data_IF_075554440321
#
_entry.id   IF_075554440321
#
_cell.length_a   1.000
_cell.length_b   1.000
_cell.length_c   1.000
_cell.angle_alpha   90.00
_cell.angle_beta   90.00
_cell.angle_gamma   90.00
#
_symmetry.space_group_name_H-M   'P 1'
#
loop_
_entity.id
_entity.type
_entity.pdbx_description
1 polymer ?
#
# COMPACT_ATOMS: atom_id res chain seq x y z
N UNK A 1 28.55 7.16 -41.00
CA UNK A 1 27.63 6.51 -40.26
C UNK A 1 28.14 7.13 -38.72
N UNK A 2 27.58 8.03 -38.21
CA UNK A 2 27.41 8.92 -37.37
C UNK A 2 26.86 8.09 -36.17
N UNK A 3 27.31 7.55 -35.06
CA UNK A 3 26.94 7.09 -34.17
C UNK A 3 26.35 8.34 -32.59
N UNK A 4 24.92 8.88 -33.28
CA UNK A 4 25.26 9.96 -31.90
C UNK A 4 24.78 8.80 -30.92
N UNK A 5 25.77 8.96 -30.20
CA UNK A 5 25.81 8.58 -28.20
C UNK A 5 24.10 9.63 -27.79
N UNK A 6 23.23 8.77 -27.73
CA UNK A 6 22.41 9.86 -26.82
C UNK A 6 23.02 9.56 -25.17
N UNK A 7 23.36 10.74 -24.85
CA UNK A 7 23.92 11.02 -23.28
C UNK A 7 22.41 10.69 -22.74
N UNK A 8 22.15 9.63 -22.23
CA UNK A 8 21.13 10.18 -21.18
C UNK A 8 21.69 10.49 -19.99
N UNK A 9 21.14 11.52 -19.87
CA UNK A 9 21.36 12.87 -18.70
C UNK A 9 20.72 12.09 -17.56
N UNK A 10 21.22 11.69 -16.16
CA UNK A 10 21.02 10.87 -14.92
C UNK A 10 19.37 11.62 -14.82
N UNK A 11 18.73 11.22 -14.58
CA UNK A 11 17.21 11.27 -14.15
C UNK A 11 17.43 11.87 -12.64
N UNK A 12 16.85 12.98 -12.29
CA UNK A 12 16.97 14.24 -11.56
C UNK A 12 15.96 13.81 -10.35
N UNK A 13 15.84 13.37 -8.91
CA UNK A 13 14.71 12.98 -8.49
C UNK A 13 14.47 14.18 -7.11
N UNK A 14 13.32 15.18 -7.28
CA UNK A 14 13.51 16.12 -5.88
C UNK A 14 11.64 15.67 -5.62
N UNK A 15 11.83 16.00 -4.33
CA UNK A 15 11.12 15.82 -3.43
C UNK A 15 10.43 17.09 -2.48
N UNK A 16 8.81 17.13 -1.84
CA UNK A 16 8.33 18.44 -1.69
C UNK A 16 7.00 17.88 -0.97
N UNK A 17 6.59 18.66 0.10
CA UNK A 17 5.66 18.53 0.37
C UNK A 17 4.00 18.76 -0.33
N UNK A 18 3.16 17.55 -0.06
CA UNK A 18 1.72 18.13 -0.68
C UNK A 18 0.75 18.17 0.69
N UNK A 19 0.82 19.42 1.14
CA UNK A 19 0.03 19.61 2.41
C UNK A 19 -1.80 19.38 2.09
N UNK A 20 -2.12 19.97 0.82
CA UNK A 20 -3.50 19.74 0.10
C UNK A 20 -3.72 18.19 0.44
N UNK A 21 -2.69 17.54 0.60
CA UNK A 21 -3.34 15.67 0.56
C UNK A 21 -3.62 16.12 1.92
N UNK A 22 -2.32 16.03 3.08
CA UNK A 22 -2.46 16.19 4.15
C UNK A 22 -3.95 16.68 4.67
N UNK A 23 -4.59 17.63 3.96
CA UNK A 23 -5.28 18.49 4.34
C UNK A 23 -6.90 17.41 4.54
N UNK A 24 -6.86 16.29 3.23
CA UNK A 24 -7.99 15.59 2.94
C UNK A 24 -8.44 14.15 4.26
N UNK A 25 -6.96 13.91 5.04
CA UNK A 25 -6.91 12.98 6.05
C UNK A 25 -7.21 13.76 7.61
N UNK A 26 -7.24 15.10 7.65
CA UNK A 26 -7.55 16.12 8.96
C UNK A 26 -8.77 15.83 9.19
N UNK A 27 -9.22 14.75 9.52
CA UNK A 27 -10.51 14.56 9.87
C UNK A 27 -10.95 14.62 11.31
N UNK A 28 -11.96 15.58 11.58
CA UNK A 28 -12.08 15.86 13.09
C UNK A 28 -13.36 14.75 13.98
N UNK A 29 -13.90 14.59 13.03
CA UNK A 29 -14.91 13.14 13.29
C UNK A 29 -15.23 12.08 12.43
N UNK A 30 -15.65 10.99 13.50
CA UNK A 30 -15.87 10.01 12.60
C UNK A 30 -14.04 9.18 12.78
N UNK A 31 -14.02 9.01 11.12
CA UNK A 31 -12.66 8.67 11.12
C UNK A 31 -11.44 9.55 11.19
N UNK A 32 -10.57 9.42 12.25
CA UNK A 32 -9.61 10.44 12.70
C UNK A 32 -8.00 10.34 13.12
N UNK A 33 -7.52 8.90 11.69
CA UNK A 33 -6.34 8.63 12.01
C UNK A 33 -6.81 6.82 11.21
N UNK A 34 -5.50 6.82 10.55
CA UNK A 34 -5.24 5.59 10.26
C UNK A 34 -3.89 5.33 9.73
N UNK A 35 -3.38 3.83 9.84
CA UNK A 35 -2.33 3.05 9.04
C UNK A 35 -2.89 2.55 7.93
N UNK A 36 -1.61 2.46 7.30
CA UNK A 36 -1.41 1.01 5.86
C UNK A 36 -2.75 1.67 4.66
N UNK A 37 -1.91 2.60 4.52
CA UNK A 37 -2.99 3.74 3.76
C UNK A 37 -2.60 3.15 1.91
N UNK A 38 -3.13 2.38 1.66
CA UNK A 38 -3.41 2.23 0.19
C UNK A 38 -4.63 2.85 -0.56
N UNK A 39 -4.16 2.85 -2.26
CA UNK A 39 -5.28 4.03 -2.83
C UNK A 39 -5.73 2.77 -4.09
N UNK A 40 -6.63 2.37 -4.37
CA UNK A 40 -7.17 1.52 -5.17
C UNK A 40 -8.16 2.06 -6.09
N UNK A 41 -8.02 2.41 -7.58
CA UNK A 41 -8.82 2.90 -8.81
C UNK A 41 -9.48 1.75 -8.83
N UNK A 42 -11.04 2.20 -8.93
CA UNK A 42 -12.20 0.99 -9.25
C UNK A 42 -12.04 1.24 -10.77
N UNK A 43 -11.66 1.59 -11.97
CA UNK A 43 -11.32 1.47 -13.00
C UNK A 43 -10.17 0.84 -13.62
N UNK A 44 -9.38 -0.04 -12.30
CA UNK A 44 -8.07 -0.67 -12.98
C UNK A 44 -7.06 0.37 -13.85
N UNK A 45 -7.22 1.61 -13.66
CA UNK A 45 -6.54 2.89 -14.56
C UNK A 45 -5.42 3.31 -13.08
N UNK A 46 -4.06 2.97 -13.44
CA UNK A 46 -2.78 3.65 -12.13
C UNK A 46 -2.04 4.56 -12.90
N UNK A 47 -2.50 4.68 -14.04
CA UNK A 47 -1.55 5.57 -14.75
C UNK A 47 -1.80 7.56 -13.97
N UNK A 48 -0.87 8.55 -14.76
CA UNK A 48 -1.14 9.35 -13.67
C UNK A 48 -2.23 10.60 -14.02
N UNK A 49 -3.09 10.92 -13.88
CA UNK A 49 -4.23 11.41 -13.45
C UNK A 49 -5.50 10.95 -13.97
N UNK A 50 -5.61 9.50 -13.45
CA UNK A 50 -6.66 8.69 -13.84
C UNK A 50 -7.43 9.32 -12.71
N UNK A 51 -7.40 10.15 -11.06
CA UNK A 51 -8.07 10.87 -10.40
C UNK A 51 -9.36 11.19 -10.92
N UNK A 52 -9.32 11.41 -12.18
CA UNK A 52 -10.22 12.42 -12.87
C UNK A 52 -11.71 11.95 -13.52
N UNK A 53 -11.78 10.57 -13.49
CA UNK A 53 -12.13 9.53 -14.63
C UNK A 53 -12.86 8.18 -13.51
N UNK A 54 -11.90 7.75 -12.18
CA UNK A 54 -11.96 6.81 -11.65
C UNK A 54 -12.59 6.95 -10.23
N UNK A 55 -13.26 6.29 -9.73
CA UNK A 55 -13.34 6.97 -8.16
C UNK A 55 -12.50 5.84 -7.78
N UNK A 56 -11.73 6.23 -6.61
CA UNK A 56 -10.79 5.50 -5.20
C UNK A 56 -11.53 5.14 -4.33
N UNK A 57 -10.72 3.90 -3.93
CA UNK A 57 -11.20 3.06 -3.20
C UNK A 57 -9.89 3.25 -1.71
N UNK A 58 -10.17 3.91 -1.18
CA UNK A 58 -8.68 3.75 0.39
C UNK A 58 -9.08 2.83 1.47
N UNK A 59 -7.74 1.84 1.35
CA UNK A 59 -8.23 0.93 2.84
C UNK A 59 -7.00 1.17 3.62
N UNK A 60 -7.85 1.00 4.75
CA UNK A 60 -7.06 1.40 5.90
C UNK A 60 -6.69 0.45 6.76
N UNK A 61 -5.20 -0.26 7.82
CA UNK A 61 -5.55 -0.98 8.61
C UNK A 61 -5.92 -0.51 10.23
N UNK A 62 -5.38 -0.34 10.96
CA UNK A 62 -5.66 0.27 12.40
C UNK A 62 -6.03 1.54 12.32
N UNK A 63 -7.40 1.70 12.98
CA UNK A 63 -8.07 3.04 12.90
C UNK A 63 -8.93 3.31 14.09
N UNK A 64 -7.85 4.26 14.15
CA UNK A 64 -9.03 5.95 15.45
C UNK A 64 -10.17 6.05 14.71
N UNK A 65 -11.58 5.60 15.51
CA UNK A 65 -12.28 6.30 14.80
C UNK A 65 -13.34 7.17 16.43
N UNK A 66 -14.17 8.63 16.33
CA UNK A 66 -13.96 8.92 17.37
C UNK A 66 -13.95 10.46 17.25
N UNK A 67 -13.79 11.64 18.20
CA UNK A 67 -13.64 13.39 17.42
C UNK A 67 -12.47 13.67 17.97
N UNK A 68 -11.76 14.77 17.48
CA UNK A 68 -10.99 15.72 17.70
C UNK A 68 -11.08 17.04 17.94
N UNK A 69 -10.52 17.75 19.13
CA UNK A 69 -10.89 18.74 19.31
C UNK A 69 -10.10 19.61 18.69
N UNK A 70 -10.11 21.12 18.94
CA UNK A 70 -9.39 22.30 18.45
C UNK A 70 -7.78 22.34 19.10
N UNK A 71 -7.50 21.60 19.99
CA UNK A 71 -6.49 21.49 20.42
C UNK A 71 -5.75 19.95 19.71
N UNK A 72 -6.08 19.43 19.42
CA UNK A 72 -5.73 18.28 18.54
C UNK A 72 -5.85 17.04 19.29
N UNK A 73 -6.60 16.82 20.57
CA UNK A 73 -7.04 15.90 21.43
C UNK A 73 -7.76 14.82 20.73
N UNK A 74 -7.71 13.27 20.70
CA UNK A 74 -8.75 12.83 20.31
C UNK A 74 -9.82 12.08 21.57
N UNK A 75 -11.06 12.41 21.70
CA UNK A 75 -12.29 11.90 22.60
C UNK A 75 -13.14 10.88 21.92
N UNK A 76 -13.17 10.01 22.53
CA UNK A 76 -14.57 9.01 22.39
C UNK A 76 -14.59 8.05 21.28
N UNK A 77 -12.82 7.99 21.27
CA UNK A 77 -12.62 6.96 20.83
C UNK A 77 -12.33 5.76 20.71
N UNK A 78 -12.62 4.68 19.82
CA UNK A 78 -12.59 3.33 19.48
C UNK A 78 -11.50 3.40 18.27
N UNK A 79 -9.91 1.94 18.69
CA UNK A 79 -9.96 1.61 17.53
C UNK A 79 -10.38 0.03 16.72
N UNK A 80 -10.27 0.63 15.33
CA UNK A 80 -11.03 -0.71 14.70
C UNK A 80 -9.83 -1.17 13.67
N UNK A 81 -9.73 -2.50 13.48
CA UNK A 81 -8.41 -3.21 12.69
C UNK A 81 -8.43 -2.55 11.09
N UNK A 82 -9.46 -2.01 10.53
CA UNK A 82 -9.40 -1.80 9.27
C UNK A 82 -11.19 -0.49 9.07
N UNK A 83 -10.61 0.16 8.17
CA UNK A 83 -11.67 0.93 7.50
C UNK A 83 -11.25 1.14 6.20
N UNK A 84 -12.29 2.02 5.64
CA UNK A 84 -12.22 2.57 3.98
C UNK A 84 -12.15 3.66 3.91
N UNK A 85 -11.96 4.43 2.66
CA UNK A 85 -12.03 5.56 2.44
C UNK A 85 -13.02 5.63 0.59
N UNK A 86 -13.69 6.27 0.81
CA UNK A 86 -14.26 6.42 -0.56
C UNK A 86 -13.96 8.14 -1.40
N UNK A 87 -13.27 7.92 -2.32
CA UNK A 87 -12.97 9.31 -2.85
C UNK A 87 -13.49 9.72 -4.51
N UNK A 88 -14.71 10.39 -4.74
CA UNK A 88 -15.42 10.62 -5.88
C UNK A 88 -14.42 10.72 -7.00
N UNK A 89 -14.19 10.05 -8.47
CA UNK A 89 -13.70 10.87 -9.28
C UNK A 89 -13.89 12.76 -9.44
N UNK A 90 -12.73 13.07 -10.11
CA UNK A 90 -12.91 14.26 -10.18
C UNK A 90 -12.20 15.47 -9.19
N UNK A 91 -12.51 14.56 -7.84
CA UNK A 91 -12.08 15.47 -6.18
C UNK A 91 -10.88 15.96 -5.95
N UNK A 92 -9.97 15.42 -6.61
CA UNK A 92 -8.63 15.63 -6.37
C UNK A 92 -8.30 15.55 -4.73
N UNK A 93 -7.45 16.66 -4.42
CA UNK A 93 -7.40 16.43 -3.33
C UNK A 93 -8.42 17.88 -2.13
N UNK A 94 -9.86 16.97 -2.50
CA UNK A 94 -10.52 17.95 -1.55
C UNK A 94 -11.26 17.03 -0.17
N UNK A 95 -11.07 18.08 0.48
CA UNK A 95 -11.11 16.97 2.13
C UNK A 95 -12.52 16.68 2.29
N UNK A 96 -13.23 17.29 1.60
CA UNK A 96 -14.78 17.89 2.19
C UNK A 96 -15.80 16.31 1.06
N UNK A 97 -14.90 15.70 0.04
CA UNK A 97 -15.28 15.24 -1.04
C UNK A 97 -15.07 13.53 -0.52
N UNK A 98 -14.07 13.51 0.40
CA UNK A 98 -14.02 11.75 0.84
C UNK A 98 -14.66 11.56 1.81
N UNK A 99 -15.24 10.08 1.50
CA UNK A 99 -16.46 9.88 2.69
C UNK A 99 -15.40 8.74 3.20
N UNK A 100 -15.38 8.48 4.34
CA UNK A 100 -14.89 7.15 5.01
C UNK A 100 -16.32 6.22 6.19
N UNK A 101 -15.85 5.06 5.88
CA UNK A 101 -16.64 3.94 6.64
C UNK A 101 -16.22 3.08 7.67
N UNK A 102 -16.53 2.51 8.56
CA UNK A 102 -16.84 1.13 9.04
C UNK A 102 -17.45 0.43 9.12
N UNK A 103 -17.36 -1.29 9.42
CA UNK A 103 -18.19 -2.05 9.09
C UNK A 103 -19.52 -2.41 9.63
N UNK A 104 -19.75 -0.87 10.43
CA UNK A 104 -21.22 -0.50 11.55
C UNK A 104 -21.59 0.74 11.46
N UNK A 105 -22.27 1.33 11.94
CA UNK A 105 -22.86 2.51 12.12
C UNK A 105 -21.75 3.25 12.78
N UNK A 106 -21.64 4.59 12.81
CA UNK A 106 -20.92 5.83 13.12
C UNK A 106 -20.86 5.55 14.69
N UNK A 107 -21.85 5.62 14.86
CA UNK A 107 -22.01 5.69 16.84
C UNK A 107 -21.46 3.94 17.45
N UNK A 108 -21.37 3.06 16.71
CA UNK A 108 -20.58 1.79 17.29
C UNK A 108 -19.65 1.25 16.13
N UNK A 109 -18.67 2.11 15.62
CA UNK A 109 -17.85 1.16 14.79
C UNK A 109 -17.05 -0.04 14.62
N UNK A 110 -16.54 -0.35 13.46
CA UNK A 110 -16.49 -1.88 13.52
C UNK A 110 -15.61 -2.31 12.25
N UNK A 111 -14.60 -2.96 12.53
CA UNK A 111 -13.69 -3.42 11.33
C UNK A 111 -14.71 -3.22 10.01
N UNK A 112 -14.27 -2.84 8.52
CA UNK A 112 -15.33 -3.00 7.53
C UNK A 112 -14.88 -4.58 7.16
N UNK A 113 -13.73 -5.09 7.33
CA UNK A 113 -14.28 -6.32 6.93
C UNK A 113 -13.20 -7.18 8.03
N UNK A 114 -14.09 -8.32 7.86
CA UNK A 114 -14.02 -9.09 9.42
C UNK A 114 -13.51 -10.96 9.20
N UNK A 115 -12.21 -11.68 9.05
CA UNK A 115 -12.30 -12.73 8.67
C UNK A 115 -13.47 -13.57 8.06
N UNK A 116 -13.53 -14.25 7.37
CA UNK A 116 -14.66 -15.39 7.08
C UNK A 116 -13.83 -16.62 6.74
N UNK A 117 -12.48 -16.73 6.49
CA UNK A 117 -11.71 -17.82 5.30
C UNK A 117 -12.03 -19.13 6.79
N UNK A 118 -11.95 -19.95 6.14
CA UNK A 118 -12.31 -22.18 6.58
C UNK A 118 -11.46 -21.91 7.59
N UNK A 119 -10.19 -21.60 7.66
CA UNK A 119 -8.97 -21.57 8.75
C UNK A 119 -8.81 -20.43 9.73
N UNK A 120 -10.04 -19.55 10.08
CA UNK A 120 -9.97 -18.82 11.09
C UNK A 120 -10.55 -18.81 12.34
N UNK A 121 -9.81 -18.61 13.26
CA UNK A 121 -9.64 -18.88 14.95
C UNK A 121 -10.64 -17.68 15.04
N UNK A 122 -10.97 -17.58 16.49
CA UNK A 122 -11.20 -16.64 17.40
C UNK A 122 -10.43 -15.31 17.60
N UNK A 123 -10.89 -13.99 17.62
CA UNK A 123 -9.44 -13.39 17.66
C UNK A 123 -8.85 -12.94 16.52
N UNK A 124 -8.63 -13.85 15.55
CA UNK A 124 -8.49 -13.26 14.11
C UNK A 124 -8.66 -11.37 14.08
N UNK A 125 -7.89 -10.53 12.82
CA UNK A 125 -8.51 -9.74 12.12
C UNK A 125 -7.35 -9.70 11.30
N UNK A 126 -7.99 -8.40 10.18
CA UNK A 126 -7.35 -8.30 9.12
C UNK A 126 -6.32 -7.09 9.04
N UNK A 127 -5.00 -6.66 8.77
CA UNK A 127 -4.54 -5.30 8.09
C UNK A 127 -4.82 -5.52 6.89
N UNK A 128 -5.29 -4.41 6.23
CA UNK A 128 -5.16 -4.70 4.62
C UNK A 128 -4.07 -4.10 4.04
N UNK A 129 -3.54 -5.03 2.87
CA UNK A 129 -2.82 -4.16 2.34
C UNK A 129 -3.07 -3.81 0.89
N UNK A 130 -1.91 -3.55 -0.23
CA UNK A 130 -2.58 -3.56 -1.60
C UNK A 130 -3.54 -3.89 -2.23
N UNK A 131 -4.42 -3.39 -3.32
CA UNK A 131 -5.14 -4.11 -3.74
C UNK A 131 -4.96 -3.72 -5.42
N UNK A 132 -6.04 -3.97 -6.19
CA UNK A 132 -6.02 -4.02 -7.76
C UNK A 132 -7.37 -4.12 -8.26
N UNK A 133 -8.03 -4.02 -9.30
CA UNK A 133 -9.67 -3.57 -9.90
C UNK A 133 -8.98 -4.73 -11.56
N UNK A 134 -9.93 -5.77 -11.30
CA UNK A 134 -9.17 -6.47 -12.78
C UNK A 134 -11.02 -6.53 -12.66
N UNK A 135 -11.51 -6.33 -14.64
CA UNK A 135 -12.62 -6.55 -15.12
C UNK A 135 -13.74 -5.97 -14.19
N UNK A 136 -13.63 -4.74 -13.59
CA UNK A 136 -14.39 -3.90 -12.50
C UNK A 136 -14.75 -4.64 -11.20
N UNK A 137 -13.83 -5.78 -10.89
CA UNK A 137 -13.85 -6.65 -9.43
C UNK A 137 -12.45 -5.96 -8.87
N UNK A 138 -12.86 -5.85 -7.46
CA UNK A 138 -11.57 -4.79 -6.66
C UNK A 138 -11.17 -6.00 -5.94
N UNK A 139 -9.89 -6.68 -5.71
CA UNK A 139 -9.38 -7.69 -5.28
C UNK A 139 -8.00 -6.57 -3.73
N UNK A 140 -8.41 -6.99 -2.97
CA UNK A 140 -7.84 -6.62 -1.58
C UNK A 140 -6.93 -7.32 -0.62
N UNK A 141 -5.30 -7.29 -0.84
CA UNK A 141 -4.69 -8.63 0.32
C UNK A 141 -5.15 -7.52 1.49
N UNK A 142 -5.32 -8.92 2.17
CA UNK A 142 -5.33 -8.63 3.95
C UNK A 142 -4.48 -9.98 4.57
N UNK A 143 -3.40 -9.32 5.45
CA UNK A 143 -2.76 -10.06 6.35
C UNK A 143 -3.70 -10.64 7.10
N UNK A 144 -3.71 -11.77 8.08
CA UNK A 144 -4.04 -12.64 8.86
C UNK A 144 -3.54 -12.28 10.17
N UNK A 145 -4.26 -11.39 10.79
CA UNK A 145 -3.25 -11.42 12.32
C UNK A 145 -3.98 -12.21 13.43
N UNK A 146 -3.20 -11.84 14.45
CA UNK A 146 -3.51 -12.20 15.76
C UNK A 146 -2.74 -11.45 16.67
N UNK A 147 -2.89 -11.31 17.92
CA UNK A 147 -2.40 -10.72 19.68
C UNK A 147 -1.91 -11.70 19.85
N UNK A 148 -1.93 -13.16 19.84
CA UNK A 148 -1.57 -14.04 20.25
C UNK A 148 -0.68 -15.18 19.66
N UNK A 149 0.63 -15.27 19.89
CA UNK A 149 1.24 -14.52 20.74
C UNK A 149 1.52 -13.31 20.53
N UNK A 150 1.50 -12.64 21.69
CA UNK A 150 1.85 -11.39 21.48
C UNK A 150 3.24 -10.87 21.36
N UNK A 151 3.22 -9.68 20.54
CA UNK A 151 2.68 -8.72 20.47
C UNK A 151 1.63 -8.44 19.13
N UNK A 152 2.11 -9.46 18.18
CA UNK A 152 1.48 -9.37 16.77
C UNK A 152 2.10 -10.41 16.07
N UNK A 153 0.90 -11.34 15.25
CA UNK A 153 1.68 -12.38 14.81
C UNK A 153 0.52 -12.34 13.55
N UNK A 154 1.53 -12.79 12.27
CA UNK A 154 1.17 -13.06 11.14
C UNK A 154 1.12 -14.48 11.06
N UNK A 155 -0.54 -14.79 10.52
CA UNK A 155 -0.54 -16.44 10.35
C UNK A 155 -0.92 -16.85 9.02
N UNK A 156 -1.45 -15.95 7.50
CA UNK A 156 -1.75 -15.80 6.38
C UNK A 156 -2.22 -14.89 5.68
N UNK A 157 -2.30 -15.06 4.56
CA UNK A 157 -3.10 -14.20 3.42
C UNK A 157 -4.04 -13.84 3.04
N UNK A 158 -5.12 -13.17 3.08
CA UNK A 158 -6.33 -13.52 2.22
C UNK A 158 -6.44 -12.60 1.30
N UNK A 159 -7.50 -13.20 0.02
CA UNK A 159 -7.90 -12.49 -0.82
C UNK A 159 -9.18 -11.76 -0.55
N UNK A 160 -9.72 -10.06 -0.46
CA UNK A 160 -10.83 -10.15 -0.50
C UNK A 160 -11.50 -9.48 -1.65
N UNK A 161 -12.44 -10.03 -2.34
CA UNK A 161 -12.92 -9.58 -3.69
C UNK A 161 -14.43 -8.76 -3.69
N UNK A 162 -14.09 -7.73 -4.01
CA UNK A 162 -15.67 -7.07 -4.28
C UNK A 162 -16.38 -7.05 -5.53
N UNK A 163 -17.40 -7.69 -5.92
CA UNK A 163 -17.63 -7.51 -7.11
C UNK A 163 -18.14 -6.11 -7.57
N UNK A 164 -18.47 -5.70 -8.88
CA UNK A 164 -18.35 -4.86 -9.51
C UNK A 164 -19.84 -4.12 -8.90
N UNK A 165 -19.54 -2.76 -8.70
CA UNK A 165 -20.82 -1.67 -8.12
C UNK A 165 -21.17 -2.16 -6.99
N UNK A 166 -20.27 -2.96 -5.96
CA UNK A 166 -20.27 -2.82 -4.53
C UNK A 166 -19.70 -1.91 -4.13
N UNK A 167 -20.14 -1.15 -2.95
CA UNK A 167 -20.45 -0.17 -2.05
C UNK A 167 -20.08 -0.53 -0.81
N UNK A 168 -19.42 0.40 0.03
CA UNK A 168 -19.85 0.13 1.47
C UNK A 168 -21.08 0.16 2.08
N UNK A 169 -21.22 -0.91 2.69
CA UNK A 169 -20.21 -1.79 3.82
C UNK A 169 -19.90 -3.23 3.02
N UNK A 170 -20.05 -3.30 1.24
CA UNK A 170 -19.64 -4.26 0.87
C UNK A 170 -20.38 -5.82 0.98
N UNK A 171 -21.55 -5.94 0.94
CA UNK A 171 -22.56 -6.72 1.48
C UNK A 171 -22.11 -8.11 0.62
N UNK A 172 -21.46 -7.96 -0.48
CA UNK A 172 -21.43 -8.61 -1.30
C UNK A 172 -19.92 -9.62 -1.81
N UNK A 173 -18.67 -8.78 -0.73
CA UNK A 173 -17.96 -9.33 -0.76
C UNK A 173 -17.47 -10.97 -0.44
N UNK A 174 -16.26 -11.54 -0.91
CA UNK A 174 -15.88 -12.68 -1.12
C UNK A 174 -14.80 -12.74 -0.67
N UNK A 175 -14.30 -13.89 0.76
CA UNK A 175 -12.74 -13.66 0.84
C UNK A 175 -12.56 -15.58 0.87
N UNK A 176 -11.13 -15.46 0.37
CA UNK A 176 -10.56 -16.42 0.07
C UNK A 176 -9.23 -16.50 0.60
N UNK A 177 -8.78 -17.97 1.32
CA UNK A 177 -6.97 -18.07 1.80
C UNK A 177 -6.66 -17.95 0.42
N UNK A 178 -5.24 -17.46 0.68
CA UNK A 178 -3.89 -17.58 -0.51
C UNK A 178 -3.02 -18.39 -0.02
N UNK A 179 -2.07 -19.05 -0.99
CA UNK A 179 -0.61 -19.83 -0.76
C UNK A 179 0.37 -18.73 -0.76
N UNK A 180 -0.17 -17.22 -0.61
CA UNK A 180 1.05 -16.30 -0.83
C UNK A 180 1.22 -15.96 0.59
N UNK A 181 1.55 -16.61 1.20
CA UNK A 181 2.34 -16.60 2.93
C UNK A 181 3.03 -17.97 3.37
N UNK A 182 3.83 -17.98 3.56
CA UNK A 182 4.99 -18.78 4.49
C UNK A 182 5.72 -18.67 5.35
N UNK A 183 5.42 -19.20 6.30
CA UNK A 183 6.66 -19.35 7.59
C UNK A 183 7.66 -20.32 7.30
N UNK A 184 9.06 -19.65 7.49
CA UNK A 184 9.84 -20.65 7.76
C UNK A 184 10.23 -20.47 9.12
N UNK A 185 9.93 -21.83 9.86
CA UNK A 185 11.04 -21.62 11.15
C UNK A 185 12.29 -21.46 10.96
N UNK A 186 12.87 -20.55 11.80
CA UNK A 186 14.19 -20.31 12.19
C UNK A 186 14.46 -19.16 11.57
N UNK A 187 15.64 -18.54 10.86
CA UNK A 187 16.29 -17.72 10.40
C UNK A 187 16.10 -16.71 9.48
N UNK A 188 15.05 -17.64 8.67
CA UNK A 188 15.26 -16.85 7.13
C UNK A 188 13.95 -16.48 6.95
N UNK A 189 13.03 -15.73 7.97
CA UNK A 189 12.24 -15.42 7.67
C UNK A 189 10.31 -15.56 7.08
N UNK A 190 10.05 -14.64 7.57
CA UNK A 190 8.11 -15.16 6.31
C UNK A 190 8.40 -13.83 5.30
N UNK A 191 7.75 -15.38 4.45
CA UNK A 191 7.61 -14.82 2.72
C UNK A 191 6.31 -14.21 2.82
N UNK A 192 5.60 -12.61 2.23
CA UNK A 192 4.15 -12.49 1.90
C UNK A 192 4.27 -11.65 0.96
N UNK A 193 3.07 -11.82 0.21
CA UNK A 193 3.01 -11.14 -0.89
C UNK A 193 1.81 -9.73 -0.36
N UNK A 194 1.46 -9.16 -1.79
CA UNK A 194 0.33 -8.40 -1.56
C UNK A 194 1.03 -7.15 -1.03
N UNK A 195 2.23 -6.23 -0.97
CA UNK A 195 2.63 -5.43 -0.39
C UNK A 195 2.54 -4.05 -1.67
N UNK A 196 2.22 -4.54 -3.06
CA UNK A 196 2.40 -3.53 -3.91
C UNK A 196 1.72 -4.61 -5.41
N UNK A 197 0.62 -3.60 -6.47
CA UNK A 197 0.64 -4.44 -7.64
C UNK A 197 0.86 -3.58 -8.84
N UNK A 198 1.11 -4.25 -9.53
CA UNK A 198 1.92 -3.63 -11.31
C UNK A 198 1.06 -4.14 -12.14
N UNK A 199 0.17 -3.63 -12.97
CA UNK A 199 -0.74 -4.27 -13.88
C UNK A 199 -0.40 -4.14 -15.27
N UNK A 200 0.56 -4.97 -15.99
CA UNK A 200 1.06 -4.15 -17.32
C UNK A 200 -0.01 -5.40 -18.16
N UNK A 201 -1.00 -5.60 -17.83
CA UNK A 201 -2.28 -6.25 -18.44
C UNK A 201 -3.60 -5.08 -18.62
N UNK A 202 -3.34 -4.36 -18.06
CA UNK A 202 -4.35 -3.43 -18.21
C UNK A 202 -4.42 -2.51 -19.80
N UNK A 203 -5.35 -2.08 -20.15
CA UNK A 203 -5.53 -1.40 -21.63
C UNK A 203 -4.71 -0.24 -21.57
N UNK A 204 -4.57 0.80 -20.50
CA UNK A 204 -3.35 1.93 -20.56
C UNK A 204 -2.16 1.98 -20.46
N UNK A 205 -1.48 0.77 -20.07
CA UNK A 205 0.03 0.27 -19.41
C UNK A 205 0.50 1.03 -20.75
N UNK A 206 1.81 1.31 -20.50
CA UNK A 206 2.59 1.79 -21.73
C UNK A 206 3.47 0.92 -22.59
N UNK A 207 4.16 -0.32 -21.68
CA UNK A 207 4.56 -1.23 -22.28
C UNK A 207 3.96 -2.93 -21.50
N UNK A 208 2.74 -2.78 -22.61
CA UNK A 208 1.72 -4.21 -21.68
C UNK A 208 2.75 -5.94 -22.60
N UNK A 209 2.74 -6.37 -21.26
CA UNK A 209 2.90 -7.81 -21.30
C UNK A 209 1.87 -9.00 -20.82
N UNK A 210 0.75 -8.48 -20.30
CA UNK A 210 -0.33 -9.11 -19.89
C UNK A 210 -0.44 -9.47 -18.57
N UNK A 211 0.44 -9.02 -18.26
CA UNK A 211 0.47 -9.62 -16.53
C UNK A 211 0.52 -8.92 -15.65
N UNK A 212 0.15 -9.55 -14.49
CA UNK A 212 -0.31 -8.71 -12.97
C UNK A 212 1.33 -8.93 -12.27
N UNK A 213 1.76 -7.93 -11.66
CA UNK A 213 2.63 -8.45 -11.14
C UNK A 213 2.64 -7.86 -9.41
N UNK A 214 2.95 -8.74 -8.27
CA UNK A 214 2.92 -9.06 -7.55
C UNK A 214 3.83 -9.00 -6.62
N UNK A 215 4.14 -7.64 -5.53
CA UNK A 215 5.23 -7.39 -4.98
C UNK A 215 4.78 -8.07 -3.60
N UNK A 216 6.11 -8.25 -2.91
CA UNK A 216 5.74 -8.58 -1.38
C UNK A 216 7.61 -8.67 -0.99
N UNK A 217 7.40 -9.14 0.58
CA UNK A 217 8.74 -8.77 0.86
C UNK A 217 9.24 -10.78 1.80
N UNK A 218 10.47 -11.48 1.51
CA UNK A 218 10.45 -11.76 2.65
C UNK A 218 11.22 -11.18 4.15
N UNK A 219 10.55 -11.32 5.24
CA UNK A 219 11.03 -10.49 5.80
C UNK A 219 11.86 -11.08 7.15
N UNK A 220 13.33 -11.16 7.16
CA UNK A 220 14.06 -11.51 7.88
C UNK A 220 14.14 -10.40 9.19
N UNK A 221 14.82 -10.84 10.03
CA UNK A 221 14.12 -9.93 11.53
C UNK A 221 14.61 -8.77 11.63
N UNK A 222 15.46 -7.89 10.58
CA UNK A 222 16.27 -6.45 10.81
C UNK A 222 16.29 -6.00 9.15
N UNK A 223 15.91 -7.11 8.20
CA UNK A 223 16.16 -6.41 6.86
C UNK A 223 14.88 -7.45 5.52
N UNK A 224 14.06 -6.44 5.23
CA UNK A 224 13.14 -6.87 4.41
C UNK A 224 13.72 -6.68 2.92
N UNK A 225 13.98 -7.67 2.50
CA UNK A 225 13.49 -7.99 1.03
C UNK A 225 12.58 -7.76 -0.02
N UNK A 226 12.64 -7.62 -1.21
CA UNK A 226 11.69 -7.69 -2.47
C UNK A 226 11.69 -9.06 -2.85
N UNK A 227 10.45 -9.71 -3.25
CA UNK A 227 10.10 -10.50 -4.18
C UNK A 227 9.07 -10.59 -4.95
N UNK A 228 8.67 -11.13 -5.87
CA UNK A 228 8.00 -10.78 -6.81
C UNK A 228 6.97 -12.20 -7.41
N UNK A 229 5.98 -11.56 -7.76
CA UNK A 229 5.46 -12.80 -8.24
C UNK A 229 4.29 -12.15 -9.76
N UNK A 230 3.70 -13.47 -10.41
CA UNK A 230 3.11 -12.74 -11.68
C UNK A 230 2.42 -13.92 -12.12
N UNK A 231 1.10 -13.21 -12.00
CA UNK A 231 -0.08 -13.88 -13.52
C UNK A 231 -0.47 -14.01 -14.48
N UNK A 232 -1.09 -13.74 -15.07
CA UNK A 232 -2.13 -13.60 -16.48
C UNK A 232 -3.36 -13.03 -15.95
N UNK A 233 -3.43 -11.47 -16.26
CA UNK A 233 -4.49 -10.27 -15.94
C UNK A 233 -5.68 -11.47 -15.68
N UNK A 234 -6.08 -12.14 -17.00
CA UNK A 234 -7.53 -12.97 -16.99
C UNK A 234 -7.17 -13.66 -15.93
N UNK A 235 -5.95 -14.32 -15.40
CA UNK A 235 -5.79 -15.65 -14.57
C UNK A 235 -5.96 -15.22 -13.19
N UNK A 236 -6.04 -14.09 -12.97
CA UNK A 236 -5.59 -13.80 -11.75
C UNK A 236 -6.45 -13.81 -10.23
N UNK A 237 -7.40 -14.57 -10.72
CA UNK A 237 -8.15 -15.67 -9.37
C UNK A 237 -8.08 -17.04 -9.37
N UNK A 238 -6.83 -17.62 -10.35
CA UNK A 238 -6.66 -18.86 -10.13
C UNK A 238 -5.18 -18.50 -9.37
N UNK A 239 -5.24 -18.83 -8.27
CA UNK A 239 -3.85 -19.13 -7.58
C UNK A 239 -3.06 -20.23 -8.32
N UNK A 240 -3.28 -21.43 -8.74
CA UNK A 240 -2.59 -22.18 -9.04
C UNK A 240 -1.54 -21.94 -10.37
N UNK A 241 -2.26 -21.11 -11.35
CA UNK A 241 -1.15 -20.21 -11.86
C UNK A 241 -0.31 -19.23 -11.91
N UNK A 242 -0.47 -18.73 -10.73
CA UNK A 242 0.70 -17.70 -9.89
C UNK A 242 2.07 -17.93 -10.36
N UNK A 243 2.79 -17.46 -10.20
CA UNK A 243 4.74 -17.59 -10.70
C UNK A 243 5.31 -16.64 -9.46
N UNK A 244 6.75 -17.00 -8.39
CA UNK A 244 7.12 -16.22 -8.18
C UNK A 244 8.53 -16.21 -8.87
N UNK A 245 9.63 -15.71 -9.21
CA UNK A 245 10.45 -15.32 -9.84
C UNK A 245 11.41 -15.64 -9.06
N UNK A 246 12.40 -16.88 -9.49
CA UNK A 246 13.84 -17.69 -8.68
C UNK A 246 14.66 -17.47 -9.06
N UNK A 247 14.77 -15.72 -9.86
CA UNK A 247 16.30 -15.08 -10.09
C UNK A 247 16.77 -15.68 -11.68
N UNK A 248 16.18 -16.12 -12.43
CA UNK A 248 16.10 -16.82 -13.86
C UNK A 248 15.00 -17.33 -14.19
N UNK A 249 13.83 -18.01 -13.48
CA UNK A 249 12.57 -18.23 -14.34
C UNK A 249 11.60 -18.06 -13.23
N UNK A 250 10.16 -18.40 -13.58
CA UNK A 250 8.87 -18.25 -13.19
C UNK A 250 8.19 -19.45 -12.95
N UNK A 251 8.66 -19.42 -11.72
CA UNK A 251 8.38 -21.04 -11.19
C UNK A 251 6.75 -21.01 -9.77
N UNK A 252 6.70 -22.07 -9.86
CA UNK A 252 5.43 -22.43 -8.67
C UNK A 252 5.79 -22.45 -7.10
N UNK A 253 4.56 -22.12 -6.27
CA UNK A 253 5.35 -22.18 -4.45
C UNK A 253 5.99 -20.73 -4.20
N UNK A 254 6.25 -19.89 -3.34
CA UNK A 254 6.00 -18.67 -2.88
C UNK A 254 7.71 -18.76 -2.15
N UNK A 255 7.42 -20.31 -1.54
CA UNK A 255 9.33 -20.27 -0.57
C UNK A 255 10.41 -20.72 -2.07
N UNK A 256 9.65 -20.59 -3.15
CA UNK A 256 10.74 -20.40 -4.52
C UNK A 256 11.10 -18.88 -4.75
N UNK A 257 10.64 -18.37 -4.16
CA UNK A 257 11.23 -16.82 -4.75
C UNK A 257 12.31 -15.73 -4.18
N UNK A 258 13.14 -16.17 -5.42
CA UNK A 258 14.58 -14.94 -5.36
C UNK A 258 14.30 -13.61 -4.90
N UNK A 259 15.09 -13.67 -3.72
CA UNK A 259 15.11 -12.02 -3.42
C UNK A 259 15.44 -11.27 -4.10
N UNK A 260 15.26 -9.74 -4.22
CA UNK A 260 15.36 -8.66 -5.51
C UNK A 260 16.12 -7.90 -5.06
N UNK A 261 15.73 -7.64 -3.46
CA UNK A 261 16.96 -6.94 -3.37
C UNK A 261 16.43 -6.24 -1.80
N UNK A 262 17.32 -5.70 -1.31
CA UNK A 262 16.75 -5.51 0.67
C UNK A 262 16.85 -4.03 0.93
N UNK A 263 16.95 -3.71 2.25
CA UNK A 263 16.85 -2.16 3.07
C UNK A 263 15.02 -1.69 2.25
N UNK A 264 14.20 -2.55 2.67
CA UNK A 264 12.65 -1.92 1.98
C UNK A 264 12.00 -2.35 3.01
N UNK A 265 10.86 -1.65 3.15
CA UNK A 265 9.80 -1.94 4.02
C UNK A 265 9.16 -2.89 3.26
N UNK A 266 7.72 -3.15 4.56
CA UNK A 266 6.46 -4.10 4.12
C UNK A 266 5.60 -3.71 3.58
N UNK A 267 5.22 -2.21 3.57
CA UNK A 267 4.50 -1.38 2.07
C UNK A 267 5.31 -0.64 1.04
N UNK A 268 5.14 -0.49 0.24
CA UNK A 268 6.03 -0.38 -1.29
C UNK A 268 5.00 -0.05 -2.05
N UNK A 269 5.40 1.11 -3.36
CA UNK A 269 4.65 0.50 -4.57
C UNK A 269 5.93 0.61 -6.00
N UNK A 270 5.44 -0.44 -6.61
CA UNK A 270 6.26 -0.25 -7.57
C UNK A 270 5.10 0.48 -9.25
N UNK A 271 5.87 1.32 -10.07
CA UNK A 271 5.19 2.22 -10.83
C UNK A 271 6.00 1.89 -12.48
N UNK A 272 5.35 2.01 -13.51
CA UNK A 272 6.18 2.07 -14.48
C UNK A 272 6.68 3.74 -15.13
N UNK A 273 7.45 3.99 -15.49
CA UNK A 273 7.94 5.35 -15.62
C UNK A 273 8.10 5.73 -17.42
N UNK A 274 7.86 6.93 -17.98
CA UNK A 274 7.15 7.12 -18.92
C UNK A 274 8.40 6.95 -20.29
N UNK A 275 9.67 6.25 -19.36
CA UNK A 275 11.12 5.83 -20.18
C UNK A 275 10.88 4.10 -20.39
N UNK A 276 10.27 3.81 -19.84
CA UNK A 276 10.00 2.35 -19.98
C UNK A 276 10.39 1.49 -18.71
N UNK A 277 11.19 2.57 -18.08
CA UNK A 277 11.66 1.62 -16.29
C UNK A 277 10.92 1.66 -15.78
N UNK A 278 10.99 1.00 -14.73
CA UNK A 278 10.32 0.35 -13.32
C UNK A 278 10.67 1.53 -12.29
N UNK A 279 9.80 2.12 -11.48
CA UNK A 279 10.20 2.82 -9.95
C UNK A 279 9.77 2.45 -8.73
N UNK A 280 10.62 1.69 -7.83
CA UNK A 280 9.82 1.13 -6.14
C UNK A 280 10.31 2.64 -5.38
N UNK A 281 9.00 2.69 -4.62
CA UNK A 281 9.13 3.80 -3.91
C UNK A 281 8.88 2.89 -2.50
N UNK A 282 9.52 3.03 -1.22
CA UNK A 282 9.32 2.77 -0.02
C UNK A 282 9.88 3.66 1.22
N UNK A 283 9.31 3.06 2.07
CA UNK A 283 10.20 3.29 3.48
C UNK A 283 11.57 2.49 3.75
N UNK A 284 12.98 3.49 3.42
CA UNK A 284 14.21 2.92 3.70
C UNK A 284 14.43 1.93 5.04
N UNK A 285 14.82 0.82 5.04
CA UNK A 285 15.16 0.21 6.27
C UNK A 285 13.51 0.05 7.13
N UNK A 286 12.69 0.06 6.84
CA UNK A 286 11.18 -0.06 7.34
C UNK A 286 10.99 1.03 8.17
N UNK A 287 11.85 1.40 8.69
CA UNK A 287 11.18 2.87 9.85
C UNK A 287 12.20 3.87 9.83
N UNK A 288 12.93 4.25 9.11
CA UNK A 288 14.52 5.29 8.88
C UNK A 288 13.48 6.56 9.25
N UNK A 289 12.56 7.09 8.64
CA UNK A 289 12.57 8.46 8.86
C UNK A 289 12.61 8.65 7.09
N UNK A 290 13.24 8.23 6.06
CA UNK A 290 14.15 7.69 4.84
C UNK A 290 12.90 7.57 3.80
N UNK A 291 12.60 8.61 3.08
CA UNK A 291 11.58 7.87 1.37
C UNK A 291 12.84 7.61 0.71
N UNK A 292 12.80 6.50 0.29
CA UNK A 292 13.75 5.94 -0.96
C UNK A 292 13.09 5.80 -2.44
N UNK A 293 14.27 5.50 -3.23
CA UNK A 293 13.84 4.70 -4.36
C UNK A 293 14.66 4.08 -4.97
N UNK A 294 14.04 3.02 -5.99
CA UNK A 294 15.26 2.50 -6.77
C UNK A 294 14.46 2.48 -8.27
N UNK A 295 15.16 2.19 -8.99
CA UNK A 295 14.72 1.60 -10.51
C UNK A 295 15.28 0.74 -10.95
N UNK A 296 14.41 0.06 -12.16
CA UNK A 296 14.73 -1.53 -12.65
C UNK A 296 14.51 -0.96 -14.04
N UNK A 297 15.23 -1.80 -15.09
CA UNK A 297 14.62 -2.15 -16.41
C UNK A 297 13.19 -2.89 -16.50
N UNK A 298 13.06 -3.99 -15.81
CA UNK A 298 12.33 -5.12 -15.63
C UNK A 298 11.50 -4.64 -14.42
N UNK A 299 10.22 -5.29 -14.46
CA UNK A 299 9.57 -5.63 -13.13
C UNK A 299 10.24 -6.54 -12.08
N UNK A 300 10.93 -7.63 -12.46
CA UNK A 300 11.92 -8.24 -11.59
C UNK A 300 13.01 -7.64 -11.22
N UNK A 301 13.52 -6.65 -11.78
CA UNK A 301 15.26 -5.61 -11.71
C UNK A 301 15.86 -6.21 -13.22
N UNK A 302 17.06 -5.83 -12.75
CA UNK A 302 17.76 -6.12 -11.71
C UNK A 302 17.65 -4.07 -10.94
N UNK A 303 17.08 -4.71 -9.94
CA UNK A 303 17.28 -3.15 -9.27
C UNK A 303 18.25 -2.10 -8.84
N UNK A 304 17.89 -0.68 -8.52
CA UNK A 304 19.39 -0.46 -8.88
C UNK A 304 19.50 0.29 -7.57
N UNK A 305 20.78 1.01 -7.46
CA UNK A 305 21.41 1.11 -5.61
C UNK A 305 19.96 2.32 -5.43
N UNK A 306 19.71 2.45 -3.70
CA UNK A 306 18.83 3.19 -3.39
C UNK A 306 19.44 4.45 -3.21
N UNK A 307 18.27 5.71 -4.03
CA UNK A 307 18.47 6.75 -3.49
C UNK A 307 17.67 7.25 -3.02
N UNK A 308 17.83 7.78 -1.77
CA UNK A 308 17.10 8.90 -0.77
C UNK A 308 16.82 10.49 -1.38
N UNK A 309 15.08 9.94 -1.82
CA UNK A 309 14.31 11.18 -2.11
C UNK A 309 13.71 12.31 -1.46
N UNK A 310 13.82 11.96 0.31
CA UNK A 310 12.95 12.48 1.33
C UNK A 310 13.06 12.15 2.54
N UNK A 311 13.49 12.86 3.67
CA UNK A 311 14.14 12.97 5.08
C UNK A 311 12.94 13.38 5.26
N UNK A 312 11.74 12.68 6.41
CA UNK A 312 11.09 13.34 7.25
C UNK A 312 11.39 14.00 8.38
N UNK A 313 10.87 15.60 8.29
CA UNK A 313 11.00 16.47 8.97
C UNK A 313 11.04 16.28 10.50
N UNK A 314 11.82 16.44 11.77
CA UNK A 314 11.76 15.72 13.16
C UNK A 314 10.59 16.51 13.43
N UNK A 315 9.60 16.14 14.37
CA UNK A 315 8.48 16.32 15.18
C UNK A 315 8.09 16.77 16.22
N UNK A 316 8.42 17.99 16.46
CA UNK A 316 8.42 18.55 18.05
C UNK A 316 9.60 17.65 19.13
N UNK A 317 9.00 17.54 19.62
CA UNK A 317 10.21 16.88 21.56
C UNK A 317 9.18 15.34 21.49
N UNK A 318 8.27 15.00 20.60
CA UNK A 318 7.73 13.40 20.81
C UNK A 318 8.64 12.25 19.92
N UNK A 319 9.22 11.26 20.26
CA UNK A 319 9.74 10.14 20.04
C UNK A 319 8.98 9.42 19.14
N UNK A 320 9.13 9.80 17.92
CA UNK A 320 8.34 9.02 16.56
C UNK A 320 9.13 8.03 15.48
N UNK A 321 8.54 8.13 14.71
CA UNK A 321 8.52 7.10 13.55
C UNK A 321 7.94 6.79 12.47
N UNK A 322 8.43 6.89 11.44
CA UNK A 322 7.70 6.83 10.20
C UNK A 322 7.94 5.68 9.30
N UNK A 323 6.83 5.15 8.25
CA UNK A 323 6.87 3.87 7.59
C UNK A 323 5.44 4.13 7.02
N UNK A 324 5.31 2.57 6.28
CA UNK A 324 4.52 2.73 5.02
C UNK A 324 4.63 4.03 4.02
N UNK A 325 5.57 3.99 3.32
CA UNK A 325 6.11 5.21 2.51
C UNK A 325 5.27 4.22 0.78
N UNK A 326 4.61 4.83 0.29
CA UNK A 326 4.42 3.94 -1.55
C UNK A 326 3.70 5.46 -2.11
N UNK A 327 3.37 4.95 -3.29
CA UNK A 327 3.12 6.10 -4.13
C UNK A 327 1.72 6.00 -4.77
N UNK A 328 0.73 6.90 -5.24
CA UNK A 328 -0.16 6.42 -5.40
C UNK A 328 -0.60 7.30 -7.10
N UNK A 329 -0.25 6.52 -7.76
CA UNK A 329 -0.07 7.22 -9.50
C UNK A 329 -1.43 7.53 -10.02
N UNK A 330 -2.28 7.12 -9.73
CA UNK A 330 -3.62 7.34 -10.50
C UNK A 330 -3.98 8.98 -9.54
N UNK A 331 -4.00 9.01 -8.44
CA UNK A 331 -4.28 10.41 -7.56
C UNK A 331 -3.06 11.55 -8.03
N UNK A 332 -1.77 10.66 -9.07
CA UNK A 332 -0.27 11.82 -9.04
C UNK A 332 -1.26 13.07 -10.54
N UNK A 333 -0.39 14.03 -10.21
CA UNK A 333 -0.59 15.19 -11.40
C UNK A 333 0.34 14.87 -12.25
N UNK A 334 0.47 15.53 -13.42
CA UNK A 334 1.30 15.66 -14.29
C UNK A 334 2.62 15.98 -13.21
N UNK A 335 2.86 16.90 -12.46
CA UNK A 335 3.94 17.63 -11.98
C UNK A 335 4.58 16.59 -11.17
N UNK A 336 4.09 15.32 -10.48
CA UNK A 336 5.15 14.21 -10.27
C UNK A 336 4.23 13.32 -9.43
N UNK A 337 4.80 12.05 -8.56
CA UNK A 337 4.14 10.97 -8.42
C UNK A 337 3.60 11.23 -6.59
N UNK A 338 2.48 11.10 -6.47
CA UNK A 338 2.32 11.38 -5.04
C UNK A 338 2.18 10.25 -4.60
N UNK A 339 3.29 10.56 -2.94
CA UNK A 339 3.50 9.93 -2.31
C UNK A 339 2.92 9.88 -0.59
N UNK A 340 2.52 9.06 -0.37
CA UNK A 340 2.21 8.83 1.45
C UNK A 340 3.30 8.05 2.20
N UNK A 341 2.94 8.56 3.40
CA UNK A 341 3.87 7.91 4.30
C UNK A 341 3.30 8.11 5.81
N UNK A 342 3.00 7.29 6.60
CA UNK A 342 2.38 7.30 8.26
C UNK A 342 3.65 8.11 8.88
N UNK A 343 3.07 8.42 9.99
CA UNK A 343 3.67 8.88 11.59
C UNK A 343 3.16 8.40 12.36
N UNK A 344 4.15 7.49 13.49
CA UNK A 344 3.33 6.95 14.34
C UNK A 344 4.14 7.50 15.67
N UNK A 345 3.88 7.35 17.17
CA UNK A 345 4.83 7.49 18.04
C UNK A 345 4.91 6.06 18.96
N UNK A 346 6.14 6.12 19.56
CA UNK A 346 6.88 5.27 20.24
C UNK A 346 5.86 4.82 21.93
N UNK A 347 5.75 6.13 22.05
CA UNK A 347 4.10 6.00 23.43
C UNK A 347 2.98 6.22 22.88
N UNK A 348 2.13 5.14 23.32
CA UNK A 348 0.22 4.66 22.26
C UNK A 348 -0.10 6.27 22.86
N UNK A 349 0.23 6.74 23.91
CA UNK A 349 -0.77 7.65 24.86
C UNK A 349 -0.93 8.40 24.17
N UNK A 350 0.70 9.09 23.09
CA UNK A 350 0.57 10.31 22.43
C UNK A 350 -0.64 10.61 21.54
N UNK A 351 -0.69 9.56 21.05
CA UNK A 351 -2.43 9.28 19.72
C UNK A 351 -2.90 10.03 20.20
N UNK A 352 -3.40 10.48 21.70
CA UNK A 352 -4.72 10.70 22.68
C UNK A 352 -4.91 12.28 22.37
N UNK A 353 -3.14 12.85 22.69
CA UNK A 353 -3.29 14.39 22.83
C UNK A 353 -2.62 15.02 21.16
N UNK A 354 -1.98 14.38 20.22
CA UNK A 354 -1.31 14.68 19.33
C UNK A 354 -1.58 14.01 17.89
N UNK A 355 -3.69 14.61 17.56
CA UNK A 355 -4.16 13.99 16.62
C UNK A 355 -3.45 13.71 15.01
N UNK A 356 -2.71 14.74 15.23
CA UNK A 356 -1.60 14.79 14.00
C UNK A 356 -0.26 13.40 13.80
N UNK A 357 -0.55 12.48 14.63
CA UNK A 357 -0.22 11.43 14.71
C UNK A 357 -0.68 10.61 13.96
N UNK A 358 -0.42 9.28 13.46
CA UNK A 358 -1.17 8.10 12.91
C UNK A 358 -2.46 8.96 11.77
N UNK A 359 -2.01 9.97 10.97
CA UNK A 359 -2.61 10.65 9.77
C UNK A 359 -1.24 10.25 8.60
N UNK A 360 -1.85 9.82 7.00
CA UNK A 360 -0.80 9.82 6.56
C UNK A 360 -0.56 11.53 5.90
N UNK A 361 0.74 11.28 5.62
CA UNK A 361 1.45 12.90 5.18
C UNK A 361 2.04 12.22 3.70
N UNK A 362 1.65 13.60 2.91
CA UNK A 362 2.12 13.20 1.62
C UNK A 362 3.25 13.98 1.15
N UNK A 363 3.59 13.68 0.03
CA UNK A 363 4.73 14.16 -0.57
C UNK A 363 4.64 14.46 -2.30
N UNK A 364 5.26 15.26 -2.94
CA UNK A 364 4.96 15.24 -4.66
C UNK A 364 6.45 14.69 -5.17
N UNK A 365 6.95 13.58 -5.52
CA UNK A 365 8.18 13.26 -5.88
C UNK A 365 8.26 13.81 -7.53
N UNK A 366 8.81 14.67 -8.00
CA UNK A 366 9.04 15.25 -9.51
C UNK A 366 9.83 14.61 -9.95
N UNK A 367 9.72 13.81 -11.47
CA UNK A 367 9.80 13.05 -11.89
C UNK A 367 10.46 14.20 -13.29
N UNK A 368 11.78 14.66 -13.10
CA UNK A 368 12.37 15.53 -14.30
C UNK A 368 13.48 14.56 -15.33
#
# INVERSE_FOLDING_TARGET
MLLTLLLLLPQTFTAERAPEWDAVFAQTSGWTGADGIYSIPLSSEELPNKWRVTDTLFVFSDTFWGDVDANGNRSNTVMVNNTVGFLPRGSGADPQAIQFFSGSTAAQPAAMFVPTTPSITPGEFYWLKDGITINGRTHIVAARMRTDPAPFHRYGISLITLPAGDLPPFPNQIQRETPFWKDEQGNEGQYSLGGAFLDLGAPDTIHPDGYVYVYGIREDVYNKKVIVARVLRDDFEDFSKWRVFDGTQWVSGIGNAKTLCGRTSTEMSVTQLPNGRYLMVFMKDTISGIISIRTAPSPEGPWGPIEDVYTVPPMNSLAFFTYHAKAHPHLSGRDGLLISYNVNATDFWSHFTHAEIYRPRFIRLNLQ
#
